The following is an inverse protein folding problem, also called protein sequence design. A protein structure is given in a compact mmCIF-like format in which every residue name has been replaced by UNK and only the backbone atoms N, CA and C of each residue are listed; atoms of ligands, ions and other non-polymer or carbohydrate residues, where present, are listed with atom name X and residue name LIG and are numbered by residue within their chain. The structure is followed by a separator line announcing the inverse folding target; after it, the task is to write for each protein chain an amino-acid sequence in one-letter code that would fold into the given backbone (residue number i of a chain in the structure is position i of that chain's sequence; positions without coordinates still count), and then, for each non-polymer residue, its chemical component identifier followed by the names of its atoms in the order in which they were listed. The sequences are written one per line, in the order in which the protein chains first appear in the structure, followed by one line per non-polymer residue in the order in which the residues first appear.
data_IF_187657884763
#
_entry.id   IF_187657884763
#
_cell.length_a   1.000
_cell.length_b   1.000
_cell.length_c   1.000
_cell.angle_alpha   90.00
_cell.angle_beta   90.00
_cell.angle_gamma   90.00
#
_symmetry.space_group_name_H-M   'P 1'
#
loop_
_entity.id
_entity.type
_entity.pdbx_description
1 polymer ?
#
# COMPACT_ATOMS: atom_id res chain seq x y z
N UNK A 1 21.49 -6.29 -4.23
CA UNK A 1 20.39 -7.21 -4.26
C UNK A 1 19.36 -6.83 -5.51
N UNK A 2 18.72 -7.94 -5.84
CA UNK A 2 17.78 -7.60 -6.70
C UNK A 2 16.59 -6.92 -6.00
N UNK A 3 16.12 -5.73 -5.93
CA UNK A 3 15.66 -4.83 -4.88
C UNK A 3 13.38 -5.34 -5.75
N UNK A 4 14.01 -4.56 -7.03
CA UNK A 4 12.61 -4.94 -8.43
C UNK A 4 12.57 -6.26 -8.31
N UNK A 5 13.28 -7.18 -8.73
CA UNK A 5 12.36 -8.98 -8.43
C UNK A 5 12.00 -9.31 -6.73
N UNK A 6 12.67 -8.91 -6.23
CA UNK A 6 12.06 -9.23 -4.44
C UNK A 6 10.43 -8.68 -4.29
N UNK A 7 10.80 -7.12 -4.80
CA UNK A 7 8.81 -6.49 -4.65
C UNK A 7 8.06 -6.84 -5.19
N UNK A 8 8.68 -7.25 -6.44
CA UNK A 8 7.66 -8.04 -7.83
C UNK A 8 7.20 -9.28 -7.15
N UNK A 9 8.09 -10.11 -6.48
CA UNK A 9 7.18 -10.94 -5.21
C UNK A 9 6.28 -10.91 -4.48
N UNK A 10 6.82 -9.90 -3.49
CA UNK A 10 6.23 -8.91 -2.48
C UNK A 10 4.83 -8.76 -2.86
N UNK A 11 4.65 -8.17 -4.09
CA UNK A 11 3.57 -7.44 -4.70
C UNK A 11 2.58 -8.78 -4.95
N UNK A 12 3.06 -9.70 -5.46
CA UNK A 12 2.59 -11.08 -6.29
C UNK A 12 1.64 -11.40 -4.83
N UNK A 13 2.41 -11.55 -3.83
CA UNK A 13 2.03 -12.44 -2.81
C UNK A 13 1.06 -11.80 -1.81
N UNK A 14 0.93 -10.48 -1.84
CA UNK A 14 0.10 -9.60 -1.09
C UNK A 14 -1.06 -9.04 -1.61
N UNK A 15 -1.16 -8.93 -3.02
CA UNK A 15 -2.08 -8.29 -3.93
C UNK A 15 -2.63 -9.28 -4.42
N UNK A 16 -3.95 -9.02 -5.16
CA UNK A 16 -4.91 -10.08 -5.89
C UNK A 16 -4.99 -9.50 -7.19
N UNK A 17 -3.99 -9.19 -7.88
CA UNK A 17 -4.13 -8.56 -9.26
C UNK A 17 -4.21 -9.50 -10.29
N UNK A 18 -3.55 -10.56 -10.09
CA UNK A 18 -3.74 -12.14 -10.76
C UNK A 18 -5.34 -12.88 -10.64
N UNK A 19 -5.93 -11.80 -9.70
CA UNK A 19 -7.81 -12.42 -9.55
C UNK A 19 -8.49 -11.06 -10.27
N UNK A 20 -7.83 -9.80 -10.81
CA UNK A 20 -9.00 -9.17 -11.33
C UNK A 20 -7.81 -7.34 -11.07
N UNK A 21 -9.11 -7.09 -10.94
CA UNK A 21 -8.50 -5.46 -10.32
C UNK A 21 -8.64 -4.88 -9.23
N UNK A 22 -7.22 -4.80 -8.73
CA UNK A 22 -6.42 -4.12 -7.35
C UNK A 22 -6.53 -2.53 -7.52
N UNK A 23 -7.91 -1.75 -6.57
CA UNK A 23 -7.80 -0.92 -6.64
C UNK A 23 -6.95 0.33 -5.11
N UNK A 24 -5.96 0.85 -5.68
CA UNK A 24 -4.65 0.96 -5.06
C UNK A 24 -4.23 2.77 -4.97
N UNK A 25 -4.76 3.10 -4.19
CA UNK A 25 -4.53 4.52 -4.63
C UNK A 25 -3.06 5.09 -3.20
N UNK A 26 -1.99 4.84 -3.66
CA UNK A 26 -0.83 5.34 -2.64
C UNK A 26 -1.00 6.18 -1.98
N UNK A 27 -0.07 7.11 -0.76
CA UNK A 27 0.01 7.71 -0.61
C UNK A 27 0.18 9.06 -1.23
N UNK A 28 1.61 8.70 -1.63
CA UNK A 28 2.20 9.71 -2.61
C UNK A 28 1.69 9.90 -4.08
N UNK A 29 0.63 9.52 -4.40
CA UNK A 29 0.83 9.77 -6.02
C UNK A 29 -1.02 10.86 -6.12
N UNK A 30 -0.35 11.56 -6.83
CA UNK A 30 -0.78 12.84 -7.33
C UNK A 30 -1.73 12.91 -8.84
N UNK A 31 -0.45 12.32 -9.84
CA UNK A 31 -0.78 13.08 -11.10
C UNK A 31 -1.73 11.56 -11.68
N UNK A 32 -0.95 10.33 -11.14
CA UNK A 32 -1.47 8.89 -11.45
C UNK A 32 -1.64 8.29 -9.97
N UNK A 33 -3.18 8.70 -9.51
CA UNK A 33 -3.50 8.52 -8.60
C UNK A 33 -3.66 6.90 -7.96
N UNK A 34 -4.37 6.17 -9.56
CA UNK A 34 -4.83 5.10 -9.18
C UNK A 34 -4.30 4.12 -9.83
N UNK A 35 -3.42 3.28 -8.79
CA UNK A 35 -2.80 1.83 -9.45
C UNK A 35 -2.74 0.35 -9.84
N UNK A 36 -3.84 0.14 -10.89
CA UNK A 36 -4.90 -0.84 -10.87
C UNK A 36 -4.06 -1.98 -11.65
N UNK A 37 -2.69 -1.29 -12.01
CA UNK A 37 -2.10 -3.29 -12.61
C UNK A 37 -0.76 -3.14 -11.51
N UNK A 38 -0.46 -4.36 -11.90
CA UNK A 38 0.75 -5.27 -11.15
C UNK A 38 1.67 -3.87 -11.28
N UNK A 39 2.11 -3.65 -12.39
CA UNK A 39 3.23 -2.84 -12.89
C UNK A 39 3.20 -1.35 -12.24
N UNK A 40 2.20 -0.85 -12.60
CA UNK A 40 1.74 0.70 -11.92
C UNK A 40 1.90 0.51 -10.27
N UNK A 41 1.88 -0.60 -9.36
CA UNK A 41 1.97 -0.72 -8.20
C UNK A 41 3.63 -1.10 -7.81
N UNK A 42 4.08 -1.63 -9.00
CA UNK A 42 5.66 -2.00 -8.65
C UNK A 42 6.34 -0.52 -8.79
N UNK A 43 5.97 0.32 -9.73
CA UNK A 43 6.19 1.32 -9.96
C UNK A 43 6.60 2.13 -8.91
N UNK A 44 5.34 2.46 -8.38
CA UNK A 44 5.38 3.33 -7.12
C UNK A 44 6.01 2.92 -5.91
N UNK A 45 6.08 1.52 -5.51
CA UNK A 45 7.01 0.78 -4.70
C UNK A 45 8.94 0.88 -5.07
N UNK A 46 9.16 0.55 -6.11
CA UNK A 46 10.90 1.15 -6.15
C UNK A 46 11.08 2.08 -7.44
N UNK A 47 9.99 2.68 -7.82
CA UNK A 47 10.39 3.49 -8.98
C UNK A 47 10.04 2.54 -10.17
N UNK A 48 9.83 3.63 -11.22
CA UNK A 48 9.61 3.05 -12.73
C UNK A 48 9.43 3.87 -13.75
N UNK A 49 8.41 3.54 -14.68
CA UNK A 49 8.06 4.36 -15.86
C UNK A 49 6.80 5.01 -15.57
N UNK A 50 6.49 5.63 -14.50
CA UNK A 50 5.57 6.57 -13.68
C UNK A 50 6.71 7.90 -13.05
N UNK A 51 6.94 8.95 -13.75
CA UNK A 51 7.90 9.97 -13.34
C UNK A 51 7.44 10.27 -12.07
N UNK A 52 6.51 10.34 -11.51
CA UNK A 52 6.34 11.37 -10.17
C UNK A 52 6.77 9.84 -9.08
N UNK A 53 6.79 8.45 -9.48
CA UNK A 53 7.18 8.03 -8.20
C UNK A 53 8.83 7.63 -7.91
N UNK A 54 9.06 7.93 -6.43
CA UNK A 54 10.00 7.78 -5.70
C UNK A 54 10.76 6.91 -5.25
N UNK A 55 9.74 5.77 -5.54
CA UNK A 55 10.32 4.47 -5.18
C UNK A 55 10.14 4.02 -3.36
N UNK A 56 8.81 4.03 -3.07
CA UNK A 56 8.29 4.41 -1.64
C UNK A 56 9.07 3.24 -0.57
N UNK A 57 8.85 2.52 -1.34
CA UNK A 57 9.75 1.35 -0.61
C UNK A 57 11.40 1.48 -0.74
N UNK A 58 11.98 1.88 -1.36
CA UNK A 58 13.51 2.33 -0.90
C UNK A 58 13.84 3.29 -0.43
N UNK A 59 12.97 3.93 0.30
CA UNK A 59 12.98 4.78 1.32
C UNK A 59 13.16 4.48 2.79
N UNK A 60 14.70 5.09 3.44
CA UNK A 60 15.01 4.14 4.86
C UNK A 60 14.01 4.30 5.49
N UNK A 61 12.84 3.44 5.57
CA UNK A 61 12.07 3.33 6.90
C UNK A 61 13.25 2.76 8.51
N UNK A 62 12.60 3.43 9.61
CA UNK A 62 13.00 2.72 10.85
C UNK A 62 12.67 1.60 11.00
N UNK A 63 10.78 1.55 10.84
CA UNK A 63 9.71 1.11 11.50
C UNK A 63 8.46 1.45 11.15
N UNK A 64 7.16 0.49 11.06
CA UNK A 64 6.15 0.94 10.74
C UNK A 64 5.19 -0.22 11.71
N UNK A 65 4.34 1.07 12.20
CA UNK A 65 2.96 0.67 13.54
C UNK A 65 2.18 1.19 12.94
N UNK A 66 1.19 -0.04 13.07
CA UNK A 66 -0.15 0.05 12.86
C UNK A 66 -1.47 0.20 13.97
N UNK A 67 -2.06 0.76 13.73
CA UNK A 67 -3.31 1.43 14.55
C UNK A 67 -4.59 1.63 13.95
N UNK A 68 -5.48 0.00 13.97
CA UNK A 68 -6.79 -0.66 13.66
C UNK A 68 -7.97 -0.31 14.13
N UNK A 69 -8.32 1.05 13.50
CA UNK A 69 -10.02 1.50 14.45
C UNK A 69 -10.41 0.31 14.28
N UNK A 70 -10.71 -0.13 13.06
CA UNK A 70 -11.99 -1.47 12.67
C UNK A 70 -11.69 -2.57 11.57
N UNK A 71 -12.10 -3.55 12.05
CA UNK A 71 -12.09 -4.31 10.99
C UNK A 71 -14.02 -5.20 10.70
N UNK A 72 -13.95 -5.31 9.05
CA UNK A 72 -15.29 -5.66 9.07
C UNK A 72 -15.18 -6.95 8.16
N UNK A 73 -16.14 -8.35 8.55
CA UNK A 73 -15.13 -9.68 8.36
C UNK A 73 -16.30 -10.17 7.83
N UNK A 74 -16.07 -11.03 6.50
CA UNK A 74 -17.09 -11.96 6.19
C UNK A 74 -16.43 -12.71 5.47
N UNK A 75 -17.29 -14.01 5.28
CA UNK A 75 -16.78 -15.49 4.80
C UNK A 75 -15.58 -15.69 4.03
N UNK A 76 -15.51 -14.46 3.02
CA UNK A 76 -14.51 -14.49 1.74
C UNK A 76 -13.90 -12.90 1.39
N UNK A 77 -14.44 -12.02 2.53
CA UNK A 77 -13.94 -10.69 2.47
C UNK A 77 -13.75 -10.12 4.06
N UNK A 78 -12.84 -9.50 3.54
CA UNK A 78 -12.83 -8.34 5.08
C UNK A 78 -12.01 -7.18 4.83
N UNK A 79 -12.69 -6.17 5.37
CA UNK A 79 -12.14 -4.95 5.60
C UNK A 79 -11.94 -3.91 6.76
N UNK A 80 -10.75 -3.33 6.53
CA UNK A 80 -10.00 -2.46 7.94
C UNK A 80 -9.89 -0.95 6.90
N UNK A 81 -9.88 -0.61 8.29
CA UNK A 81 -9.46 1.24 7.97
C UNK A 81 -8.62 1.45 9.60
N UNK A 82 -7.94 2.30 9.67
CA UNK A 82 -7.16 3.05 11.07
C UNK A 82 -5.73 4.12 10.35
N UNK A 83 -5.27 3.55 11.25
CA UNK A 83 -3.77 4.60 10.51
C UNK A 83 -2.57 3.57 10.69
N UNK A 84 -1.66 3.82 9.70
CA UNK A 84 -0.20 3.62 10.35
C UNK A 84 0.78 4.60 10.15
N UNK A 85 2.04 4.08 10.53
CA UNK A 85 3.09 5.30 11.03
C UNK A 85 4.42 4.54 10.57
N UNK A 86 4.70 5.81 10.17
CA UNK A 86 6.14 5.20 9.47
C UNK A 86 7.35 6.32 10.14
N UNK A 87 8.48 5.48 11.01
CA UNK A 87 9.58 6.07 11.22
C UNK A 87 10.72 6.34 10.35
N UNK A 88 10.83 7.49 10.36
CA UNK A 88 12.35 7.85 8.87
C UNK A 88 13.67 7.44 9.83
N UNK A 89 14.64 6.68 8.97
CA UNK A 89 15.32 5.94 9.45
C UNK A 89 16.39 7.24 10.08
N UNK A 90 16.33 8.29 9.07
CA UNK A 90 17.44 9.01 9.22
C UNK A 90 17.40 10.03 10.61
N UNK A 91 15.81 10.84 10.22
CA UNK A 91 15.44 11.80 11.07
C UNK A 91 14.28 11.51 12.32
N UNK A 92 14.14 10.07 12.26
CA UNK A 92 13.33 9.47 13.78
C UNK A 92 11.76 10.37 13.65
N UNK A 93 11.98 10.55 12.74
CA UNK A 93 10.59 11.69 12.05
C UNK A 93 9.14 10.44 12.14
N UNK A 94 7.90 10.65 12.80
CA UNK A 94 6.82 9.92 12.78
C UNK A 94 5.92 10.23 11.85
N UNK A 95 5.52 9.56 10.45
CA UNK A 95 4.97 10.12 9.30
C UNK A 95 3.94 9.61 9.94
N UNK A 96 1.90 10.04 9.82
CA UNK A 96 0.96 9.64 10.22
C UNK A 96 0.28 9.41 8.89
N UNK A 97 -0.63 8.40 8.15
CA UNK A 97 -0.90 7.70 7.10
C UNK A 97 -2.25 7.14 7.60
N UNK A 98 -3.32 8.01 7.05
CA UNK A 98 -4.96 6.76 7.03
C UNK A 98 -4.67 5.99 6.18
N UNK A 99 -5.60 4.87 6.21
CA UNK A 99 -5.51 3.63 5.36
C UNK A 99 -7.27 3.36 5.55
N UNK A 100 -7.36 2.90 4.19
CA UNK A 100 -8.67 1.60 3.59
C UNK A 100 -8.06 0.33 3.39
N UNK A 101 -8.26 -0.28 3.68
CA UNK A 101 -8.10 -2.00 3.27
C UNK A 101 -9.20 -2.72 2.81
N UNK A 102 -9.16 -3.02 1.63
CA UNK A 102 -9.89 -4.70 1.61
C UNK A 102 -9.10 -5.40 0.79
N UNK A 103 -9.66 -6.88 1.45
CA UNK A 103 -9.24 -7.92 0.97
C UNK A 103 -9.96 -9.21 0.89
N UNK A 104 -9.71 -10.30 -0.45
CA UNK A 104 -10.19 -11.19 -0.40
C UNK A 104 -9.61 -12.66 -0.36
N UNK A 105 -10.28 -13.69 0.26
CA UNK A 105 -9.59 -14.81 0.60
C UNK A 105 -9.71 -15.60 -0.96
N UNK A 106 -8.41 -16.26 -1.84
CA UNK A 106 -8.16 -16.80 -3.15
C UNK A 106 -8.62 -18.08 -2.41
N UNK A 107 -8.79 -19.29 -3.47
CA UNK A 107 -9.26 -20.42 -3.44
C UNK A 107 -8.18 -20.87 -2.52
N UNK A 108 -7.28 -20.90 -2.47
CA UNK A 108 -5.92 -21.78 -1.68
C UNK A 108 -6.22 -20.82 0.11
N UNK A 109 -7.29 -20.15 0.65
CA UNK A 109 -7.61 -19.68 1.77
C UNK A 109 -6.69 -18.11 2.16
N UNK A 110 -5.67 -17.84 1.13
CA UNK A 110 -4.80 -16.66 1.31
C UNK A 110 -5.76 -15.53 1.37
N UNK A 111 -5.95 -14.75 2.14
CA UNK A 111 -5.80 -13.09 2.17
C UNK A 111 -5.38 -12.35 1.48
N UNK A 112 -5.96 -11.93 0.21
CA UNK A 112 -5.48 -11.46 -0.81
C UNK A 112 -6.03 -9.55 -1.15
N UNK A 113 -4.81 -8.60 -1.23
CA UNK A 113 -5.12 -7.04 -0.84
C UNK A 113 -6.32 -6.84 -1.98
N UNK A 114 -7.09 -6.71 -2.42
CA UNK A 114 -8.44 -5.74 -3.89
C UNK A 114 -8.49 -4.56 -3.59
N UNK A 115 -7.87 -3.93 -1.72
CA UNK A 115 -8.48 -2.01 -2.04
C UNK A 115 -7.31 -1.92 -0.56
N UNK A 116 -6.85 -1.00 -1.41
CA UNK A 116 -5.92 0.08 -0.50
C UNK A 116 -5.84 1.66 -1.10
N UNK A 117 -6.33 2.19 -0.13
CA UNK A 117 -6.58 3.55 0.55
C UNK A 117 -5.93 4.29 1.16
N UNK A 118 -4.77 5.00 0.67
CA UNK A 118 -3.64 5.49 1.95
C UNK A 118 -3.73 7.05 1.47
N UNK A 119 -3.70 7.86 2.53
CA UNK A 119 -3.77 9.15 2.61
C UNK A 119 -3.16 10.08 3.69
N UNK A 120 -2.45 11.17 3.39
CA UNK A 120 -2.46 12.04 5.17
C UNK A 120 -3.60 12.69 5.22
N UNK A 121 -3.55 12.65 6.91
CA UNK A 121 -4.41 12.79 7.63
C UNK A 121 -4.90 14.53 6.85
N UNK A 122 -6.37 15.00 6.70
CA UNK A 122 -6.38 16.29 6.66
C UNK A 122 -6.00 17.33 6.79
N UNK A 123 -5.57 18.33 6.55
CA UNK A 123 -4.52 19.81 7.31
C UNK A 123 -5.43 21.28 7.18
N UNK A 124 -6.07 21.10 7.98
CA UNK A 124 -7.13 22.39 8.13
C UNK A 124 -6.17 23.69 8.06
N UNK A 125 -4.93 23.82 7.57
CA UNK A 125 -3.99 25.20 7.33
C UNK A 125 -3.76 25.30 6.21
N UNK A 126 -4.39 24.01 5.33
CA UNK A 126 -4.12 24.03 3.94
C UNK A 126 -5.23 24.69 2.91
#
# INVERSE_FOLDING_TARGET
GDFKGLAEETVDNLYAYDEGNVLFKPTLASEQQFRLTEEDALSYFVGGDIPEDVGFALRPWRSVRFENAAFSLNCKTALAMGNYFFTDAKTGEEIKVEFSFGYIKNKDGKLLIILQDSSFPFNPEQ
#
